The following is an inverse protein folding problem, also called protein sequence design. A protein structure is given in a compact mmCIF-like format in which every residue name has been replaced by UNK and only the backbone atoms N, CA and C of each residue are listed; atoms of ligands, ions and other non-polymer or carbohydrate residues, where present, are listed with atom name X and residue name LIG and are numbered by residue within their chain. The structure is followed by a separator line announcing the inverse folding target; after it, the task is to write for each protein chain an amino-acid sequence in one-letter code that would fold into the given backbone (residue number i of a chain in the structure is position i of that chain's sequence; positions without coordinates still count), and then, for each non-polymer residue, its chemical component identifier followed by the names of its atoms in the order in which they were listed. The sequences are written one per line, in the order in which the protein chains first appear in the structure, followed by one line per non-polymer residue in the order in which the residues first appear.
data_IF_714343906961
#
_entry.id   IF_714343906961
#
_cell.length_a   1.000
_cell.length_b   1.000
_cell.length_c   1.000
_cell.angle_alpha   90.00
_cell.angle_beta   90.00
_cell.angle_gamma   90.00
#
_symmetry.space_group_name_H-M   'P 1'
#
loop_
_entity.id
_entity.type
_entity.pdbx_description
1 polymer ?
#
# COMPACT_ATOMS: atom_id res chain seq x y z
N UNK A 1 21.59 1.90 1.13
CA UNK A 1 22.74 0.66 1.83
C UNK A 1 21.84 -0.55 1.22
N UNK A 2 22.69 -1.62 0.56
CA UNK A 2 21.75 -2.63 -0.08
C UNK A 2 22.11 -3.78 0.45
N UNK A 3 21.27 -4.57 1.08
CA UNK A 3 21.26 -5.78 1.98
C UNK A 3 21.40 -7.01 1.14
N UNK A 4 22.15 -7.91 0.59
CA UNK A 4 22.21 -9.21 0.02
C UNK A 4 21.45 -9.82 0.51
N UNK A 5 20.98 -10.64 -0.86
CA UNK A 5 19.46 -11.92 -0.07
C UNK A 5 18.35 -11.32 0.49
N UNK A 6 17.95 -9.94 0.78
CA UNK A 6 16.86 -9.74 1.56
C UNK A 6 16.29 -8.70 0.89
N UNK A 7 14.66 -8.57 0.78
CA UNK A 7 13.76 -7.91 0.35
C UNK A 7 13.43 -6.24 1.27
N UNK A 8 14.20 -5.34 0.54
CA UNK A 8 13.88 -4.03 1.60
C UNK A 8 12.26 -3.42 0.84
N UNK A 9 11.67 -2.87 1.42
CA UNK A 9 10.47 -1.65 1.16
C UNK A 9 10.67 -0.72 2.17
N UNK A 10 10.27 0.46 1.52
CA UNK A 10 10.59 1.38 1.82
C UNK A 10 9.17 2.13 2.47
N UNK A 11 8.44 2.60 2.99
CA UNK A 11 7.01 3.31 3.41
C UNK A 11 7.42 5.41 3.15
N UNK A 12 6.33 5.27 1.95
CA UNK A 12 7.00 6.69 1.56
C UNK A 12 5.91 7.46 2.15
N UNK A 13 4.96 7.05 2.60
CA UNK A 13 3.74 7.90 3.20
C UNK A 13 2.65 9.11 1.91
N UNK A 14 2.66 10.03 1.68
CA UNK A 14 2.54 10.72 0.55
C UNK A 14 3.48 11.23 0.08
N UNK A 15 4.69 10.87 0.37
CA UNK A 15 5.51 11.53 -0.36
C UNK A 15 6.01 11.07 -1.50
N UNK A 16 6.22 11.55 -2.76
CA UNK A 16 6.81 11.53 -4.29
C UNK A 16 8.39 11.67 -3.59
N UNK A 17 8.88 12.71 -2.69
CA UNK A 17 10.50 13.08 -2.45
C UNK A 17 10.83 12.02 -1.54
N UNK A 18 10.51 11.22 -0.87
CA UNK A 18 10.97 9.78 -0.19
C UNK A 18 11.00 8.42 -1.34
N UNK A 19 9.77 8.51 -2.03
CA UNK A 19 9.27 7.71 -2.89
C UNK A 19 11.23 7.87 -3.96
N UNK A 20 11.20 8.83 -4.38
CA UNK A 20 12.57 8.94 -5.07
C UNK A 20 13.86 8.70 -4.37
N UNK A 21 14.35 8.69 -3.30
CA UNK A 21 15.06 9.16 -2.01
C UNK A 21 15.36 7.05 -1.93
N UNK A 22 14.11 6.40 -2.01
CA UNK A 22 13.67 5.02 -1.82
C UNK A 22 14.32 4.30 -3.13
N UNK A 23 13.83 4.79 -4.20
CA UNK A 23 14.20 4.28 -5.30
C UNK A 23 16.04 4.34 -6.08
N UNK A 24 16.33 5.98 -5.21
CA UNK A 24 18.00 5.74 -5.55
C UNK A 24 18.47 4.80 -4.44
N UNK A 25 18.25 4.45 -3.36
CA UNK A 25 19.04 3.43 -2.43
C UNK A 25 18.26 2.00 -2.78
N UNK A 26 18.04 1.83 -4.06
CA UNK A 26 17.70 0.67 -4.46
C UNK A 26 16.68 0.44 -3.63
N UNK A 27 15.36 0.69 -2.96
CA UNK A 27 14.65 -0.44 -2.54
C UNK A 27 14.13 -1.63 -3.61
N UNK A 28 13.33 -2.42 -3.23
CA UNK A 28 12.71 -3.53 -3.87
C UNK A 28 11.30 -3.45 -4.28
N UNK A 29 10.79 -2.37 -3.20
CA UNK A 29 9.46 -1.81 -3.28
C UNK A 29 9.18 -0.81 -3.05
N UNK A 30 8.21 0.51 -2.75
CA UNK A 30 7.59 1.26 -1.88
C UNK A 30 6.47 1.16 -1.92
N UNK A 31 5.61 1.73 -0.65
CA UNK A 31 4.83 1.69 -0.03
C UNK A 31 4.58 3.05 0.45
N UNK A 32 2.90 3.64 -0.12
CA UNK A 32 2.38 4.57 0.28
C UNK A 32 0.77 4.78 1.06
N UNK A 33 0.74 5.38 2.28
CA UNK A 33 -0.29 5.35 2.84
C UNK A 33 -0.63 6.44 4.17
N UNK A 34 -1.64 6.41 4.60
CA UNK A 34 -2.92 5.89 4.64
C UNK A 34 -3.93 6.88 3.79
N UNK A 35 -4.55 5.35 2.78
CA UNK A 35 -5.36 5.90 1.39
C UNK A 35 -6.46 6.07 2.87
N UNK A 36 -6.85 5.51 3.52
CA UNK A 36 -8.04 5.32 3.97
C UNK A 36 -8.41 5.32 5.90
N UNK A 37 -9.31 6.49 6.62
CA UNK A 37 -9.04 6.27 7.83
C UNK A 37 -8.87 4.57 8.36
N UNK A 38 -8.19 4.18 9.41
CA UNK A 38 -7.97 3.58 10.31
C UNK A 38 -8.35 3.82 11.93
N UNK A 39 -9.17 2.66 12.60
CA UNK A 39 -9.04 2.15 13.94
C UNK A 39 -8.12 2.55 14.83
N UNK A 40 -7.03 1.92 14.07
CA UNK A 40 -5.83 1.50 15.12
C UNK A 40 -4.70 2.00 15.03
N UNK A 41 -4.70 3.48 14.09
CA UNK A 41 -3.53 4.31 14.10
C UNK A 41 -4.16 5.50 13.54
N UNK A 42 -4.38 6.71 14.12
CA UNK A 42 -4.08 7.86 13.71
C UNK A 42 -3.15 7.93 13.20
N UNK A 43 -2.96 8.39 11.51
CA UNK A 43 -1.83 8.82 10.90
C UNK A 43 -2.31 10.34 10.36
N UNK A 44 -0.97 10.88 10.39
CA UNK A 44 -0.92 12.49 9.87
C UNK A 44 -0.64 12.86 8.47
N UNK A 45 -0.94 11.37 8.32
CA UNK A 45 -0.71 11.19 6.00
C UNK A 45 -1.80 10.61 5.81
N UNK A 46 -1.99 11.30 4.40
CA UNK A 46 -3.07 10.63 3.71
C UNK A 46 -2.96 10.63 2.34
N UNK A 47 -2.38 9.54 1.80
CA UNK A 47 -2.27 9.17 0.46
C UNK A 47 -3.54 9.21 -0.27
N UNK A 48 -3.30 9.51 -1.88
CA UNK A 48 -4.42 9.39 -2.88
C UNK A 48 -3.92 8.64 -3.61
N UNK A 49 -4.76 8.31 -4.78
CA UNK A 49 -4.57 7.91 -5.82
C UNK A 49 -3.38 8.46 -7.17
N UNK A 50 -3.26 10.09 -6.96
CA UNK A 50 -2.65 10.95 -7.49
C UNK A 50 -1.32 10.71 -7.30
N UNK A 51 -0.88 10.12 -6.28
CA UNK A 51 0.45 9.66 -5.92
C UNK A 51 1.05 8.25 -6.41
N UNK A 52 0.22 7.16 -6.30
CA UNK A 52 0.35 5.89 -6.65
C UNK A 52 0.68 6.18 -8.18
N UNK A 53 0.14 6.67 -9.26
CA UNK A 53 -0.07 7.30 -10.71
C UNK A 53 1.14 8.34 -10.84
N UNK A 54 1.49 9.23 -9.69
CA UNK A 54 3.06 9.85 -9.91
C UNK A 54 4.20 8.97 -10.02
N UNK A 55 4.46 7.91 -8.60
CA UNK A 55 5.41 7.23 -8.43
C UNK A 55 5.47 6.24 -9.56
N UNK A 56 4.09 5.36 -10.23
CA UNK A 56 4.81 4.91 -11.79
C UNK A 56 5.04 5.19 -12.87
N UNK A 57 5.20 6.84 -12.61
CA UNK A 57 5.81 7.81 -13.77
C UNK A 57 7.51 7.35 -13.55
N UNK A 58 7.69 7.46 -11.79
CA UNK A 58 8.93 7.24 -11.89
C UNK A 58 9.61 6.26 -11.81
N UNK A 59 9.48 4.86 -11.63
CA UNK A 59 9.98 3.57 -11.06
C UNK A 59 8.96 2.36 -11.69
N UNK A 60 9.30 1.44 -11.88
CA UNK A 60 8.98 -0.05 -11.82
C UNK A 60 9.26 -0.70 -11.06
N UNK A 61 9.69 -0.31 -10.12
CA UNK A 61 9.54 -1.43 -9.04
C UNK A 61 8.31 -1.37 -8.67
N UNK A 62 7.31 -2.66 -7.62
CA UNK A 62 6.29 -2.75 -6.85
C UNK A 62 6.10 -1.58 -6.28
N UNK A 63 4.60 -1.08 -6.46
CA UNK A 63 4.09 -0.22 -5.23
C UNK A 63 3.35 -0.70 -4.68
N UNK A 64 2.92 -0.55 -3.13
CA UNK A 64 2.58 -0.98 -2.48
C UNK A 64 1.37 -0.02 -1.71
N UNK A 65 0.13 -0.57 -1.82
CA UNK A 65 -0.92 0.59 -1.00
C UNK A 65 -1.48 -0.13 0.96
N UNK A 66 -1.07 0.95 1.75
CA UNK A 66 -1.74 0.55 2.76
C UNK A 66 -2.21 1.15 3.98
N UNK A 67 -3.38 0.80 4.27
CA UNK A 67 -4.32 1.79 5.16
C UNK A 67 -5.76 1.96 4.85
N UNK A 68 -6.45 1.11 5.70
CA UNK A 68 -7.62 1.17 5.63
C UNK A 68 -8.21 0.62 4.50
N UNK A 69 -7.83 -0.23 3.82
CA UNK A 69 -8.43 -0.93 2.98
C UNK A 69 -9.34 -2.20 3.12
N UNK A 70 -10.82 -2.44 2.39
CA UNK A 70 -11.13 -3.29 2.31
C UNK A 70 -11.78 -3.78 1.30
N UNK A 71 -12.60 -4.97 1.35
CA UNK A 71 -13.35 -5.08 0.16
C UNK A 71 -14.46 -4.02 -0.78
N UNK A 72 -14.29 -2.57 -0.04
CA UNK A 72 -15.26 -2.22 -0.43
C UNK A 72 -14.19 -0.65 -1.43
N UNK A 73 -13.05 -0.59 -0.93
CA UNK A 73 -12.10 0.04 -1.60
C UNK A 73 -10.83 0.14 -2.36
N UNK A 74 -10.52 -1.48 -2.42
CA UNK A 74 -9.51 -1.96 -2.66
C UNK A 74 -9.01 -1.90 -4.46
N UNK A 75 -10.19 -2.03 -5.05
CA UNK A 75 -10.56 -2.15 -6.22
C UNK A 75 -9.80 -1.12 -7.01
N UNK A 76 -10.18 0.09 -6.42
CA UNK A 76 -9.58 1.37 -7.03
C UNK A 76 -8.08 1.92 -6.79
N UNK A 77 -7.76 1.36 -5.84
CA UNK A 77 -5.72 1.28 -5.31
C UNK A 77 -5.28 0.68 -6.68
N UNK A 78 -5.82 -1.00 -6.92
CA UNK A 78 -5.45 -1.56 -7.93
C UNK A 78 -5.47 -0.97 -9.31
N UNK A 79 -6.61 -0.56 -9.57
CA UNK A 79 -6.82 -0.28 -10.92
C UNK A 79 -5.83 1.69 -11.13
N UNK A 80 -5.59 2.06 -10.13
CA UNK A 80 -4.49 3.34 -9.95
C UNK A 80 -3.21 3.11 -9.75
N UNK A 81 -2.70 1.87 -10.52
CA UNK A 81 -1.17 1.39 -10.64
C UNK A 81 -0.46 1.04 -9.24
N UNK A 82 -1.22 0.53 -7.94
CA UNK A 82 -0.98 0.07 -6.82
C UNK A 82 -0.92 -1.23 -7.67
N UNK A 83 0.16 -2.51 -7.24
CA UNK A 83 1.00 -3.38 -7.50
C UNK A 83 -0.04 -4.74 -6.34
N UNK A 84 0.38 -3.92 -5.15
CA UNK A 84 0.48 -5.04 -4.38
C UNK A 84 -0.70 -3.43 -2.94
N UNK A 85 -1.71 -4.88 -2.15
CA UNK A 85 -2.29 -4.03 -1.04
C UNK A 85 -1.58 -4.69 0.39
N UNK A 86 -1.67 -4.13 1.72
CA UNK A 86 -1.12 -4.62 2.69
C UNK A 86 -2.49 -4.24 3.74
N UNK A 87 -2.97 -5.08 3.68
CA UNK A 87 -4.06 -5.12 4.63
C UNK A 87 -4.16 -6.18 6.06
N UNK A 88 -4.93 -4.79 6.99
CA UNK A 88 -4.65 -5.62 8.19
C UNK A 88 -5.70 -5.42 9.29
N UNK A 89 -6.38 -4.35 9.21
CA UNK A 89 -7.38 -4.08 10.23
C UNK A 89 -8.72 -4.97 9.47
N UNK A 90 -8.60 -5.23 8.33
CA UNK A 90 -9.90 -5.42 7.56
C UNK A 90 -9.72 -6.94 8.32
N UNK A 91 -8.65 -7.75 7.81
CA UNK A 91 -8.71 -9.19 7.83
C UNK A 91 -9.08 -9.70 9.19
N UNK A 92 -8.27 -8.80 10.49
CA UNK A 92 -7.83 -9.30 11.52
C UNK A 92 -9.01 -8.73 12.76
N UNK A 93 -9.14 -7.67 12.32
CA UNK A 93 -10.31 -6.44 13.61
C UNK A 93 -11.76 -6.78 12.82
N UNK A 94 -11.86 -7.91 11.85
CA UNK A 94 -12.82 -7.65 10.80
C UNK A 94 -14.56 -8.19 11.91
N UNK A 95 -15.66 -7.66 12.17
CA UNK A 95 -16.86 -8.47 13.04
C UNK A 95 -17.42 -8.70 12.09
N UNK A 96 -17.82 -8.99 10.95
CA UNK A 96 -18.59 -9.77 10.04
C UNK A 96 -18.09 -11.10 9.25
N UNK A 97 -16.82 -11.19 9.22
CA UNK A 97 -16.21 -12.15 8.42
C UNK A 97 -15.05 -12.57 9.34
N UNK A 98 -14.64 -14.03 9.03
CA UNK A 98 -13.80 -14.76 9.55
C UNK A 98 -12.68 -14.59 8.45
N UNK A 99 -10.99 -14.41 9.18
CA UNK A 99 -10.02 -14.30 8.16
C UNK A 99 -9.96 -14.37 7.05
N UNK A 100 -10.75 -15.90 6.82
CA UNK A 100 -10.43 -16.70 5.23
C UNK A 100 -11.47 -16.12 4.42
N UNK A 101 -12.82 -16.05 5.25
CA UNK A 101 -13.66 -15.16 4.54
C UNK A 101 -13.45 -13.67 3.98
N UNK A 102 -12.75 -12.81 4.74
CA UNK A 102 -12.47 -11.40 4.70
C UNK A 102 -11.00 -11.64 3.41
N UNK A 103 -10.58 -12.24 3.52
CA UNK A 103 -9.79 -12.57 2.26
C UNK A 103 -10.30 -12.96 1.20
N UNK A 104 -11.16 -14.14 1.19
CA UNK A 104 -11.86 -14.28 0.13
C UNK A 104 -12.52 -13.21 -0.52
N UNK A 105 -13.41 -12.02 0.11
CA UNK A 105 -13.87 -11.07 -0.48
C UNK A 105 -12.82 -10.40 -0.91
N UNK A 106 -11.36 -10.53 -1.25
CA UNK A 106 -10.60 -9.37 -1.34
C UNK A 106 -10.20 -9.80 -2.47
N UNK A 107 -10.82 -11.18 -3.20
CA UNK A 107 -10.52 -11.86 -4.48
C UNK A 107 -11.27 -11.30 -5.95
N UNK A 108 -10.46 -10.61 -6.83
CA UNK A 108 -10.86 -9.78 -8.29
C UNK A 108 -11.34 -11.17 -9.08
N UNK A 109 -13.07 -10.51 -9.40
CA UNK A 109 -13.68 -11.60 -9.96
C UNK A 109 -13.74 -10.94 -11.40
#
# INVERSE_FOLDING_TARGET
KIIKGKIVGITCHNSIKLAKEAIKNKANYIAFGAFFPTKTKKSKYRSNIKTLNNAKKLTNIPIVAIGGITNKNYKKLLLNNANFLAISGYIWNNKKYKPTEAIESLIWK
#
